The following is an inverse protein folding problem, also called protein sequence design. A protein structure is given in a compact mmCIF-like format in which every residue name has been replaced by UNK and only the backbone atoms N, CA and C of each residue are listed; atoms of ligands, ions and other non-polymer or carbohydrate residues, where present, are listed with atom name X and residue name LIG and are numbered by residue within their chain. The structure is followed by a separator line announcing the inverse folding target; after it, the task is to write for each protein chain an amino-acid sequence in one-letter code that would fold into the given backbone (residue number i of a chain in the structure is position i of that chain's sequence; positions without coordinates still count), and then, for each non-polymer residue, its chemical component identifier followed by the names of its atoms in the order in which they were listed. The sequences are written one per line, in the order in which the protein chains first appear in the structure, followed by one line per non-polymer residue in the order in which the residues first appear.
data_IF_281927433869
#
_entry.id   IF_281927433869
#
_cell.length_a   1.000
_cell.length_b   1.000
_cell.length_c   1.000
_cell.angle_alpha   90.00
_cell.angle_beta   90.00
_cell.angle_gamma   90.00
#
_symmetry.space_group_name_H-M   'P 1'
#
loop_
_entity.id
_entity.type
_entity.pdbx_description
1 polymer ?
#
# COMPACT_ATOMS: atom_id res chain seq x y z
N UNK A 1 5.24 -21.05 7.54
CA UNK A 1 4.99 -19.90 5.98
C UNK A 1 6.32 -19.82 5.49
N UNK A 2 6.06 -20.67 4.00
CA UNK A 2 6.93 -20.42 3.35
C UNK A 2 7.04 -19.01 2.67
N UNK A 3 8.08 -18.05 2.51
CA UNK A 3 8.21 -16.67 2.10
C UNK A 3 7.94 -17.09 0.70
N UNK A 4 7.03 -16.23 -0.29
CA UNK A 4 6.66 -16.58 -1.49
C UNK A 4 7.49 -15.92 -2.07
N UNK A 5 8.44 -14.90 -1.89
CA UNK A 5 9.66 -14.70 -2.13
C UNK A 5 11.08 -14.68 -1.82
N UNK A 6 12.21 -15.02 -2.52
CA UNK A 6 13.42 -15.31 -1.80
C UNK A 6 14.18 -13.84 -1.35
N UNK A 7 14.75 -13.93 0.16
CA UNK A 7 14.82 -12.75 0.89
C UNK A 7 16.00 -12.29 0.06
N UNK A 8 15.88 -11.31 0.49
CA UNK A 8 17.47 -9.92 0.26
C UNK A 8 18.28 -10.16 0.97
N UNK A 9 19.38 -10.87 0.13
CA UNK A 9 20.97 -10.90 0.92
C UNK A 9 21.42 -9.62 1.28
N UNK A 10 22.02 -9.66 2.40
CA UNK A 10 21.69 -7.90 3.22
C UNK A 10 23.37 -7.94 3.58
N UNK A 11 24.41 -8.95 3.18
CA UNK A 11 25.70 -8.87 3.77
C UNK A 11 26.82 -9.00 2.58
N UNK A 12 28.29 -7.65 2.69
CA UNK A 12 28.66 -7.75 1.55
C UNK A 12 29.26 -8.97 1.19
N UNK A 13 29.64 -9.14 0.11
CA UNK A 13 30.48 -10.62 -0.73
C UNK A 13 31.51 -10.89 -0.04
N UNK A 14 32.25 -10.36 0.60
CA UNK A 14 33.22 -10.64 1.40
C UNK A 14 33.02 -11.40 2.72
N UNK A 15 32.00 -11.06 3.44
CA UNK A 15 30.94 -11.51 4.50
C UNK A 15 30.72 -13.07 3.93
N UNK A 16 30.24 -12.50 2.95
CA UNK A 16 29.21 -14.22 2.51
C UNK A 16 30.73 -15.43 1.62
N UNK A 17 31.73 -14.85 1.27
CA UNK A 17 32.27 -16.07 1.09
C UNK A 17 33.16 -16.42 2.53
N UNK A 18 33.65 -15.66 3.73
CA UNK A 18 33.65 -15.99 4.84
C UNK A 18 33.07 -16.83 5.65
N UNK A 19 31.24 -17.06 5.04
CA UNK A 19 30.48 -17.72 5.50
C UNK A 19 30.10 -19.07 4.75
N UNK A 20 31.11 -19.04 3.70
CA UNK A 20 30.24 -20.24 2.78
C UNK A 20 29.16 -19.91 2.19
N UNK A 21 28.20 -18.67 2.43
CA UNK A 21 27.22 -18.22 1.72
C UNK A 21 27.03 -17.47 0.05
N UNK A 22 28.27 -17.97 -0.39
CA UNK A 22 28.54 -17.43 -2.02
C UNK A 22 27.40 -17.65 -2.60
N UNK A 23 26.70 -18.85 -2.73
CA UNK A 23 25.77 -18.89 -3.77
C UNK A 23 24.45 -18.07 -3.30
N UNK A 24 23.92 -17.78 -2.15
CA UNK A 24 23.15 -17.28 -1.63
C UNK A 24 23.10 -15.83 -2.17
N UNK A 25 24.37 -15.61 -2.10
CA UNK A 25 24.76 -13.73 -2.66
C UNK A 25 24.65 -14.26 -3.73
N UNK A 26 25.29 -14.76 -4.72
CA UNK A 26 24.93 -14.49 -6.40
C UNK A 26 23.55 -14.59 -6.19
N UNK A 27 22.61 -15.93 -6.25
CA UNK A 27 21.48 -15.42 -6.47
C UNK A 27 20.66 -14.89 -6.34
N UNK A 28 20.68 -14.05 -5.13
CA UNK A 28 20.09 -12.96 -4.72
C UNK A 28 20.15 -11.29 -5.04
N UNK A 29 21.67 -11.73 -5.70
CA UNK A 29 22.19 -10.71 -6.77
C UNK A 29 21.91 -10.28 -7.89
N UNK A 30 21.54 -11.49 -8.76
CA UNK A 30 20.93 -11.86 -9.87
C UNK A 30 19.81 -11.36 -9.88
N UNK A 31 18.49 -12.09 -8.70
CA UNK A 31 17.52 -10.78 -8.57
C UNK A 31 17.24 -9.65 -8.83
N UNK A 32 18.03 -8.88 -7.52
CA UNK A 32 18.19 -7.94 -7.87
C UNK A 32 18.61 -6.68 -8.88
N UNK A 33 19.63 -7.97 -9.82
CA UNK A 33 19.61 -6.74 -11.09
C UNK A 33 18.43 -7.30 -12.27
N UNK A 34 18.04 -8.39 -12.07
CA UNK A 34 16.86 -8.12 -12.92
C UNK A 34 15.31 -7.67 -12.10
N UNK A 35 15.32 -7.27 -10.85
CA UNK A 35 14.44 -6.46 -10.81
C UNK A 35 14.83 -4.81 -10.66
N UNK A 36 16.21 -4.31 -10.81
CA UNK A 36 16.38 -3.11 -11.55
C UNK A 36 15.62 -3.12 -12.92
N UNK A 37 15.98 -3.75 -13.76
CA UNK A 37 15.71 -4.03 -15.06
C UNK A 37 14.53 -4.11 -15.01
N UNK A 38 13.25 -4.87 -14.26
CA UNK A 38 12.04 -4.63 -14.52
C UNK A 38 11.30 -3.61 -14.11
N UNK A 39 12.01 -2.76 -12.91
CA UNK A 39 11.30 -1.14 -12.56
C UNK A 39 11.81 -0.44 -13.62
N UNK A 40 12.74 -0.44 -14.19
CA UNK A 40 13.18 0.44 -15.33
C UNK A 40 11.77 0.15 -16.97
N UNK A 41 11.83 -1.61 -16.84
CA UNK A 41 11.01 -1.72 -18.30
C UNK A 41 9.32 -1.65 -18.03
N UNK A 42 8.96 -1.19 -16.68
CA UNK A 42 7.36 -1.20 -16.05
C UNK A 42 7.03 0.13 -16.04
N UNK A 43 8.66 1.31 -15.74
CA UNK A 43 8.31 2.47 -15.91
C UNK A 43 8.46 3.09 -17.41
N UNK A 44 8.94 2.56 -17.92
CA UNK A 44 8.93 2.92 -19.59
C UNK A 44 7.41 2.49 -20.23
N UNK A 45 6.67 0.69 -20.34
CA UNK A 45 5.92 0.46 -20.43
C UNK A 45 4.55 1.49 -19.61
N UNK A 46 4.66 1.74 -18.71
CA UNK A 46 3.62 2.72 -18.27
C UNK A 46 3.79 4.20 -18.40
N UNK A 47 4.79 4.63 -19.38
CA UNK A 47 4.64 6.20 -19.87
C UNK A 47 3.69 6.39 -20.46
N UNK A 48 2.94 7.51 -20.26
CA UNK A 48 2.40 8.08 -21.41
C UNK A 48 3.31 9.56 -21.99
N UNK A 49 3.86 9.53 -23.25
CA UNK A 49 3.83 10.01 -23.91
C UNK A 49 3.34 11.09 -24.77
N UNK A 50 1.92 11.14 -24.47
CA UNK A 50 0.85 12.56 -24.80
C UNK A 50 1.00 13.35 -23.16
N UNK A 51 0.90 12.81 -22.17
CA UNK A 51 0.68 13.14 -20.82
C UNK A 51 1.79 13.78 -20.54
N UNK A 52 3.46 13.24 -21.21
CA UNK A 52 4.66 13.31 -19.92
C UNK A 52 4.36 12.17 -18.74
N UNK A 53 3.68 11.69 -18.46
CA UNK A 53 3.31 10.92 -16.92
C UNK A 53 3.65 9.61 -17.05
N UNK A 54 3.72 8.97 -15.85
CA UNK A 54 4.10 7.87 -15.43
C UNK A 54 3.03 7.22 -14.69
N UNK A 55 2.00 6.43 -15.47
CA UNK A 55 1.53 5.08 -14.23
C UNK A 55 1.80 4.31 -13.39
N UNK A 56 2.99 5.30 -12.29
CA UNK A 56 3.24 4.65 -10.89
C UNK A 56 2.34 3.27 -10.26
N UNK A 57 1.17 3.52 -10.69
CA UNK A 57 0.22 2.39 -9.84
C UNK A 57 0.24 0.86 -10.38
N UNK A 58 0.27 1.52 -11.79
CA UNK A 58 0.47 0.22 -12.53
C UNK A 58 2.27 -0.25 -12.88
N UNK A 59 2.51 0.30 -12.88
CA UNK A 59 4.19 -0.03 -12.79
C UNK A 59 4.44 -0.85 -11.22
N UNK A 60 3.75 -0.03 -10.00
CA UNK A 60 4.05 -1.00 -8.71
C UNK A 60 3.58 -2.32 -8.51
N UNK A 61 2.72 -2.37 -8.84
CA UNK A 61 2.17 -3.52 -8.87
C UNK A 61 2.30 -4.83 -9.59
N UNK A 62 3.03 -4.39 -10.73
CA UNK A 62 3.72 -5.18 -11.91
C UNK A 62 4.95 -5.96 -10.92
N UNK A 63 6.01 -4.91 -10.70
CA UNK A 63 7.08 -5.00 -10.07
C UNK A 63 6.99 -6.07 -8.88
N UNK A 64 6.04 -5.23 -7.63
CA UNK A 64 6.17 -5.76 -6.55
C UNK A 64 5.22 -7.22 -6.62
N UNK A 65 4.47 -7.53 -7.98
CA UNK A 65 3.85 -9.05 -7.85
C UNK A 65 5.13 -10.22 -8.14
N UNK A 66 6.02 -9.67 -8.77
CA UNK A 66 7.39 -10.39 -9.67
C UNK A 66 8.02 -10.49 -8.28
N UNK A 67 8.62 -9.13 -7.81
CA UNK A 67 9.97 -9.67 -6.82
C UNK A 67 9.43 -9.32 -5.30
N UNK A 68 8.41 -8.95 -4.71
CA UNK A 68 8.10 -8.73 -3.86
C UNK A 68 8.27 -7.41 -3.12
N UNK A 69 7.88 -6.69 -2.21
CA UNK A 69 8.13 -5.24 -1.44
C UNK A 69 9.46 -5.06 -1.14
N UNK A 70 9.98 -6.22 -0.01
CA UNK A 70 11.59 -6.11 0.35
C UNK A 70 12.50 -6.26 -0.48
N UNK A 71 12.39 -6.36 -1.73
CA UNK A 71 13.34 -6.48 -2.91
C UNK A 71 13.35 -5.69 -3.85
N UNK A 72 12.48 -5.03 -3.94
CA UNK A 72 11.68 -3.47 -4.85
C UNK A 72 12.36 -2.66 -4.28
N UNK A 73 12.18 -2.25 -2.48
CA UNK A 73 12.57 -1.35 -1.88
C UNK A 73 14.41 -1.46 -1.69
N UNK A 74 14.57 -2.61 -1.31
CA UNK A 74 16.22 -2.42 -1.54
C UNK A 74 16.87 -2.15 -3.05
N UNK A 75 16.73 -2.51 -3.98
CA UNK A 75 17.12 -1.82 -5.15
C UNK A 75 17.05 -0.71 -4.87
N UNK A 76 15.32 -0.12 -5.30
CA UNK A 76 15.46 1.44 -4.96
C UNK A 76 16.22 2.22 -4.12
N UNK A 77 16.78 1.92 -2.98
CA UNK A 77 17.26 2.36 -2.05
C UNK A 77 18.60 2.19 -2.26
N UNK A 78 18.75 1.37 -3.12
CA UNK A 78 20.44 1.36 -3.38
C UNK A 78 20.66 2.32 -4.70
N UNK A 79 19.64 2.42 -6.03
CA UNK A 79 19.68 3.87 -6.89
C UNK A 79 19.63 5.02 -5.92
N UNK A 80 19.12 5.64 -4.92
CA UNK A 80 18.80 6.63 -4.69
C UNK A 80 20.13 7.21 -3.84
N UNK A 81 20.88 5.86 -3.23
CA UNK A 81 22.06 6.28 -3.09
C UNK A 81 23.47 6.48 -3.55
N UNK A 82 22.82 5.71 -5.02
CA UNK A 82 23.90 5.80 -5.73
C UNK A 82 23.73 7.53 -6.53
N UNK A 83 23.23 7.86 -6.65
CA UNK A 83 22.47 9.16 -7.42
C UNK A 83 21.80 9.76 -6.25
N UNK A 84 22.67 9.68 -5.17
CA UNK A 84 22.21 10.93 -3.87
C UNK A 84 22.14 12.39 -4.18
N UNK A 85 23.30 13.25 -5.21
CA UNK A 85 23.86 13.81 -6.07
C UNK A 85 22.74 14.76 -6.67
N UNK A 86 21.65 13.62 -7.48
CA UNK A 86 20.79 14.34 -8.21
C UNK A 86 19.62 14.87 -7.47
N UNK A 87 19.70 16.38 -8.04
CA UNK A 87 18.89 16.84 -6.86
C UNK A 87 16.84 16.39 -7.46
N UNK A 88 16.40 15.87 -8.67
CA UNK A 88 15.57 15.57 -8.45
C UNK A 88 14.51 14.01 -7.32
N UNK A 89 15.46 13.47 -6.74
CA UNK A 89 15.31 12.73 -5.76
C UNK A 89 14.70 13.70 -4.70
N UNK A 90 13.76 13.32 -3.98
CA UNK A 90 12.89 14.34 -2.41
C UNK A 90 14.09 13.97 -1.32
N UNK A 91 14.17 14.88 -0.57
CA UNK A 91 14.69 14.75 0.58
C UNK A 91 14.23 13.81 1.48
N UNK A 92 12.67 13.33 1.45
CA UNK A 92 12.64 12.22 2.05
C UNK A 92 12.49 10.79 1.70
N UNK A 93 12.89 10.70 0.47
CA UNK A 93 13.51 9.54 -0.06
C UNK A 93 15.31 9.53 0.24
N UNK A 94 15.92 10.67 0.05
CA UNK A 94 17.31 10.68 0.29
C UNK A 94 17.65 9.77 2.08
N UNK A 95 16.72 10.42 2.57
CA UNK A 95 16.82 9.88 4.36
C UNK A 95 16.17 8.87 4.42
N UNK A 96 15.20 8.37 3.57
CA UNK A 96 15.01 7.12 3.67
C UNK A 96 15.64 5.84 3.38
N UNK A 97 16.36 5.78 1.88
CA UNK A 97 17.09 5.39 1.36
C UNK A 97 18.20 4.75 2.52
N UNK A 98 18.80 5.90 3.12
CA UNK A 98 19.88 5.93 4.08
C UNK A 98 19.33 4.80 5.60
N UNK A 99 18.11 4.42 5.82
CA UNK A 99 17.92 3.84 6.70
C UNK A 99 17.84 2.10 6.44
N UNK A 100 17.67 2.25 4.89
CA UNK A 100 17.46 0.55 4.75
C UNK A 100 19.03 0.06 4.58
N UNK A 101 18.65 -1.50 4.84
CA UNK A 101 19.87 -2.40 4.48
C UNK A 101 20.44 -2.19 2.97
N UNK A 102 22.33 -2.08 3.32
CA UNK A 102 22.77 -1.64 2.11
C UNK A 102 23.16 -3.09 1.29
N UNK A 103 22.57 -3.24 0.07
CA UNK A 103 23.16 -4.05 -1.05
C UNK A 103 24.83 -3.79 -1.26
N UNK A 104 25.41 -4.50 -1.68
CA UNK A 104 27.01 -4.53 -1.73
C UNK A 104 27.26 -3.77 -2.48
N UNK A 105 27.74 -2.45 -1.68
CA UNK A 105 28.39 -0.90 -2.44
C UNK A 105 29.42 -0.78 -3.32
N UNK A 106 29.88 -1.89 -4.34
CA UNK A 106 30.53 -2.25 -5.06
C UNK A 106 29.64 -2.27 -6.64
N UNK A 107 28.15 -2.62 -5.95
CA UNK A 107 27.10 -2.95 -7.22
C UNK A 107 26.58 -2.40 -7.88
N UNK A 108 27.34 -1.71 -8.89
CA UNK A 108 25.92 -1.12 -9.86
C UNK A 108 25.52 -1.75 -10.89
N UNK A 109 25.42 -2.40 -10.98
CA UNK A 109 24.59 -3.55 -11.92
C UNK A 109 22.72 -3.54 -11.43
N UNK A 110 22.92 -3.52 -10.34
CA UNK A 110 21.39 -3.25 -9.42
C UNK A 110 20.79 -1.92 -9.32
N UNK A 111 21.01 -1.02 -10.53
CA UNK A 111 20.27 0.06 -10.73
C UNK A 111 19.45 0.44 -11.55
N UNK A 112 18.54 1.21 -11.10
CA UNK A 112 17.25 1.70 -11.95
C UNK A 112 18.18 2.95 -12.77
N UNK A 113 17.77 2.47 -13.98
CA UNK A 113 18.13 3.58 -14.98
C UNK A 113 17.52 4.86 -15.52
N UNK A 114 16.00 4.80 -15.12
CA UNK A 114 14.79 5.07 -15.85
C UNK A 114 15.05 6.62 -14.78
N UNK A 115 14.70 7.77 -15.35
CA UNK A 115 14.58 8.90 -14.76
C UNK A 115 14.81 9.33 -13.27
N UNK A 116 15.25 10.22 -12.67
CA UNK A 116 15.48 9.84 -11.16
C UNK A 116 13.70 10.98 -10.32
N UNK A 117 13.73 11.22 -11.31
CA UNK A 117 12.37 12.01 -10.90
C UNK A 117 10.59 11.00 -11.07
N UNK A 118 11.16 10.12 -12.17
CA UNK A 118 9.74 8.92 -12.66
C UNK A 118 9.96 8.20 -11.03
N UNK A 119 11.73 7.70 -11.24
CA UNK A 119 12.04 6.84 -9.64
C UNK A 119 11.42 7.31 -8.50
N UNK A 120 11.41 8.63 -7.90
CA UNK A 120 11.07 8.85 -6.58
C UNK A 120 9.48 9.09 -7.06
N UNK A 121 8.90 8.95 -7.36
CA UNK A 121 7.37 9.29 -7.50
C UNK A 121 7.41 7.52 -7.42
N UNK A 122 7.59 6.73 -7.93
CA UNK A 122 7.55 5.43 -7.91
C UNK A 122 7.35 4.91 -6.77
N UNK A 123 9.28 5.09 -5.68
CA UNK A 123 9.45 4.91 -4.51
C UNK A 123 8.17 5.00 -3.65
N UNK A 124 7.29 6.32 -4.08
CA UNK A 124 6.14 6.98 -3.28
C UNK A 124 5.26 5.86 -3.25
N UNK A 125 4.99 5.23 -4.61
CA UNK A 125 3.52 4.75 -5.13
C UNK A 125 3.82 3.21 -4.33
N UNK A 126 5.01 2.56 -4.53
CA UNK A 126 5.36 1.15 -3.70
C UNK A 126 4.71 1.44 -2.48
N UNK A 127 5.68 2.57 -1.53
CA UNK A 127 5.30 2.61 -0.20
C UNK A 127 3.77 2.61 0.07
N UNK A 128 2.96 3.38 -0.46
CA UNK A 128 1.46 3.81 -0.53
C UNK A 128 1.03 2.39 -0.48
N UNK A 129 1.32 1.67 -1.76
CA UNK A 129 0.44 0.30 -1.50
C UNK A 129 0.80 -0.43 -1.05
N UNK A 130 2.40 -0.82 -0.34
CA UNK A 130 2.68 -1.49 0.93
C UNK A 130 1.97 -1.22 1.87
N UNK A 131 1.74 0.28 2.49
CA UNK A 131 0.83 0.39 3.15
C UNK A 131 -0.32 0.31 3.20
N UNK A 132 -1.37 0.26 2.25
CA UNK A 132 -2.87 0.19 2.14
C UNK A 132 -2.60 -1.93 2.32
N UNK A 133 -1.86 -2.32 1.87
CA UNK A 133 -1.64 -3.90 2.62
C UNK A 133 -1.40 -4.18 4.41
N UNK A 134 -0.71 -3.24 5.41
CA UNK A 134 -0.70 -3.31 6.33
C UNK A 134 -1.80 -3.02 7.22
N UNK A 135 -2.18 -3.91 8.32
CA UNK A 135 -3.55 -3.80 8.96
C UNK A 135 -2.98 -2.42 9.89
N UNK A 136 -4.02 -1.63 10.05
CA UNK A 136 -4.20 -0.23 11.16
C UNK A 136 -3.71 -0.42 12.39
N UNK A 137 -3.01 0.71 12.47
CA UNK A 137 -2.15 0.40 14.11
C UNK A 137 -3.18 1.34 14.69
N UNK A 138 -2.83 1.09 16.03
CA UNK A 138 -3.88 2.31 17.11
C UNK A 138 -3.31 3.64 16.65
N UNK A 139 -2.55 3.86 16.50
CA UNK A 139 -1.82 5.30 16.55
C UNK A 139 -2.81 5.99 15.45
N UNK A 140 -2.97 5.35 13.67
CA UNK A 140 -3.84 5.64 12.77
C UNK A 140 -5.16 5.75 13.11
N UNK A 141 -5.64 4.74 13.77
CA UNK A 141 -6.96 4.57 14.34
C UNK A 141 -7.94 5.93 15.50
N UNK A 142 -6.50 6.12 16.12
CA UNK A 142 -6.81 7.24 17.10
C UNK A 142 -6.48 8.82 16.07
N UNK A 143 -5.51 8.74 15.31
CA UNK A 143 -5.60 10.05 14.61
C UNK A 143 -7.11 10.18 13.68
N UNK A 144 -7.57 8.78 12.99
CA UNK A 144 -9.09 8.71 12.65
C UNK A 144 -9.69 9.20 13.34
N UNK A 145 -9.84 9.01 14.45
CA UNK A 145 -10.98 9.28 15.32
C UNK A 145 -10.60 11.11 16.14
N UNK A 146 -9.85 11.33 15.74
CA UNK A 146 -9.40 12.95 16.24
C UNK A 146 -10.22 14.06 15.30
N UNK A 147 -10.13 13.07 13.91
CA UNK A 147 -10.20 13.62 12.53
C UNK A 147 -11.77 13.81 12.22
N UNK A 148 -11.82 12.65 12.91
CA UNK A 148 -13.80 12.52 13.22
C UNK A 148 -14.75 13.34 14.42
N UNK A 149 -13.46 13.76 15.21
CA UNK A 149 -14.25 14.39 16.64
C UNK A 149 -14.11 15.83 15.65
N UNK A 150 -13.42 16.35 15.35
CA UNK A 150 -12.82 17.58 14.79
C UNK A 150 -14.38 18.15 13.50
N UNK A 151 -14.45 16.92 13.19
CA UNK A 151 -15.79 17.30 11.81
C UNK A 151 -17.07 17.03 12.52
N UNK A 152 -17.11 16.64 13.63
CA UNK A 152 -18.03 16.55 14.47
C UNK A 152 -18.47 17.97 15.40
N UNK A 153 -17.64 18.26 16.06
CA UNK A 153 -17.40 19.82 16.60
C UNK A 153 -17.69 21.10 15.74
N UNK A 154 -17.67 20.67 14.58
CA UNK A 154 -17.52 22.02 13.61
C UNK A 154 -19.10 21.41 12.75
N UNK A 155 -19.50 21.02 13.02
CA UNK A 155 -21.16 20.55 12.63
C UNK A 155 -22.07 21.54 13.78
N UNK A 156 -22.87 22.76 12.86
CA UNK A 156 -23.11 23.71 14.01
C UNK A 156 -24.46 23.27 14.28
N UNK A 157 -25.29 23.55 15.85
CA UNK A 157 -26.01 22.82 16.21
C UNK A 157 -27.39 23.33 15.59
N UNK A 158 -27.85 22.16 14.95
CA UNK A 158 -29.24 22.18 14.40
C UNK A 158 -30.39 22.90 15.05
N UNK A 159 -30.83 24.18 14.59
CA UNK A 159 -32.59 24.22 15.10
C UNK A 159 -33.16 22.72 15.43
N UNK A 160 -33.84 23.21 16.37
CA UNK A 160 -34.67 22.00 17.21
C UNK A 160 -35.75 21.17 16.20
N UNK A 161 -35.32 21.43 15.22
CA UNK A 161 -36.79 20.79 14.19
C UNK A 161 -36.49 20.01 12.91
N UNK A 162 -34.95 19.77 12.73
CA UNK A 162 -34.13 19.78 11.68
C UNK A 162 -33.47 18.15 11.86
N UNK A 163 -34.23 16.89 11.54
CA UNK A 163 -33.32 15.37 11.83
C UNK A 163 -32.35 15.78 10.98
N UNK A 164 -31.58 16.13 10.36
CA UNK A 164 -30.54 15.65 9.46
C UNK A 164 -29.47 14.80 10.06
N UNK A 165 -29.24 13.90 8.89
CA UNK A 165 -28.59 12.71 9.72
C UNK A 165 -27.07 13.21 8.64
N UNK A 166 -26.19 13.44 9.76
CA UNK A 166 -25.07 14.34 9.36
C UNK A 166 -23.97 12.79 8.72
N UNK A 167 -23.39 13.06 7.98
CA UNK A 167 -22.33 12.34 7.29
C UNK A 167 -20.83 12.50 7.50
N UNK A 168 -20.40 11.95 8.77
CA UNK A 168 -19.34 12.38 8.54
C UNK A 168 -18.45 11.42 7.79
N UNK A 169 -17.06 12.16 7.37
CA UNK A 169 -16.23 11.57 6.54
C UNK A 169 -14.82 11.06 7.05
N UNK A 170 -14.87 9.87 6.41
CA UNK A 170 -14.30 9.05 6.94
C UNK A 170 -12.28 8.65 6.02
N UNK A 171 -11.08 9.40 6.27
CA UNK A 171 -10.34 9.67 5.22
C UNK A 171 -10.09 8.14 4.45
N UNK A 172 -9.58 8.68 3.22
CA UNK A 172 -9.30 7.47 2.07
C UNK A 172 -8.80 6.42 2.46
N UNK A 173 -7.77 7.04 3.11
CA UNK A 173 -6.38 5.28 3.64
C UNK A 173 -7.39 4.95 4.71
N UNK A 174 -7.56 5.63 5.55
CA UNK A 174 -8.39 4.49 6.80
C UNK A 174 -9.61 3.48 6.64
N UNK A 175 -10.52 4.50 5.10
CA UNK A 175 -11.61 3.80 4.64
C UNK A 175 -11.21 2.68 3.79
N UNK A 176 -9.88 2.43 2.88
CA UNK A 176 -9.41 1.39 2.28
C UNK A 176 -8.49 0.16 2.79
N UNK A 177 -7.98 0.39 4.52
CA UNK A 177 -7.64 -0.38 5.15
C UNK A 177 -8.82 -1.39 6.39
N UNK A 178 -9.64 0.00 6.79
CA UNK A 178 -10.26 -0.33 8.14
C UNK A 178 -11.29 -1.70 8.00
N UNK A 179 -11.27 -2.30 8.64
CA UNK A 179 -12.17 -3.21 8.89
C UNK A 179 -13.44 -3.20 10.07
N UNK A 180 -14.29 -4.17 9.75
CA UNK A 180 -15.30 -3.22 10.68
C UNK A 180 -15.42 -3.09 11.96
N UNK A 181 -14.32 -4.08 12.69
CA UNK A 181 -13.65 -3.75 13.99
C UNK A 181 -13.03 -2.51 14.37
N UNK A 182 -12.26 -2.16 13.30
CA UNK A 182 -11.54 -0.77 13.54
C UNK A 182 -11.95 0.18 13.38
N UNK A 183 -13.15 0.13 12.81
CA UNK A 183 -14.24 1.89 12.73
C UNK A 183 -14.72 1.66 14.09
N UNK A 184 -15.37 0.09 15.12
CA UNK A 184 -15.96 0.31 16.65
C UNK A 184 -14.55 0.65 17.61
N UNK A 185 -13.42 0.27 17.03
CA UNK A 185 -12.23 0.69 18.02
C UNK A 185 -12.16 2.47 17.52
N UNK A 186 -12.77 3.16 16.34
CA UNK A 186 -12.53 4.56 17.00
C UNK A 186 -13.21 4.73 17.15
N UNK A 187 -14.79 4.25 16.76
CA UNK A 187 -16.03 5.19 17.04
C UNK A 187 -16.18 5.37 19.04
N UNK A 188 -15.35 4.33 19.57
CA UNK A 188 -14.92 3.70 20.94
C UNK A 188 -14.21 5.00 21.46
N UNK A 189 -13.33 5.22 21.16
CA UNK A 189 -12.69 6.32 21.42
C UNK A 189 -13.27 7.64 21.26
N UNK A 190 -14.24 7.98 20.60
CA UNK A 190 -15.00 9.17 20.85
C UNK A 190 -16.08 9.71 22.13
N UNK A 191 -16.11 11.14 22.42
CA UNK A 191 -16.82 11.27 23.67
C UNK A 191 -18.33 10.73 23.98
N UNK A 192 -18.59 9.93 22.93
CA UNK A 192 -19.98 9.51 22.79
C UNK A 192 -20.58 8.16 23.33
N UNK A 193 -21.69 8.24 23.84
CA UNK A 193 -22.59 6.93 24.36
C UNK A 193 -23.03 6.16 23.52
N UNK A 194 -22.46 4.86 23.33
CA UNK A 194 -23.11 4.12 22.33
C UNK A 194 -23.32 3.77 21.13
N UNK A 195 -22.26 3.34 20.47
CA UNK A 195 -22.13 3.72 19.55
C UNK A 195 -22.55 2.14 18.84
N UNK A 196 -23.18 2.00 18.09
CA UNK A 196 -23.91 0.87 17.27
C UNK A 196 -23.40 1.01 15.74
N UNK A 197 -22.90 -0.11 15.56
CA UNK A 197 -22.37 -0.73 13.54
C UNK A 197 -23.62 -1.10 13.54
N UNK A 198 -24.00 -1.05 12.13
CA UNK A 198 -25.13 -1.53 11.22
C UNK A 198 -25.35 -1.28 9.95
N UNK A 199 -26.08 -2.24 9.59
CA UNK A 199 -26.04 -1.95 8.00
C UNK A 199 -26.93 -1.76 7.64
N UNK A 200 -27.27 -0.48 6.72
CA UNK A 200 -29.04 0.56 6.46
C UNK A 200 -28.85 -0.38 5.05
N UNK A 201 -30.41 -0.60 5.21
CA UNK A 201 -31.31 -0.89 4.23
C UNK A 201 -30.78 0.01 2.91
N UNK A 202 -30.63 -0.78 1.79
CA UNK A 202 -30.91 0.02 0.43
C UNK A 202 -29.20 0.80 0.24
N UNK A 203 -28.40 0.76 1.46
CA UNK A 203 -27.30 1.49 1.21
C UNK A 203 -26.01 0.61 1.29
N UNK A 204 -24.98 0.26 0.75
CA UNK A 204 -23.40 -0.04 0.71
C UNK A 204 -22.80 0.05 1.78
N UNK A 205 -22.37 -0.78 2.53
CA UNK A 205 -21.34 -0.73 3.30
C UNK A 205 -21.89 -0.98 5.31
N UNK A 206 -20.07 -1.09 5.86
CA UNK A 206 -20.92 -0.58 7.36
C UNK A 206 -21.03 0.80 8.06
N UNK A 207 -22.09 1.41 8.68
CA UNK A 207 -22.20 2.40 8.75
C UNK A 207 -22.15 1.92 10.79
N UNK A 208 -21.34 3.32 11.36
CA UNK A 208 -21.52 3.56 12.62
C UNK A 208 -22.26 4.65 13.18
N UNK A 209 -22.90 4.33 14.46
CA UNK A 209 -24.12 5.43 14.43
C UNK A 209 -23.59 5.90 15.90
N UNK A 210 -23.86 7.46 15.57
CA UNK A 210 -23.43 7.79 17.25
C UNK A 210 -24.63 8.63 17.83
N UNK A 211 -25.18 8.18 18.49
CA UNK A 211 -26.53 8.83 19.26
C UNK A 211 -25.51 9.89 20.10
N UNK A 212 -26.19 11.27 19.93
CA UNK A 212 -25.85 12.11 20.90
C UNK A 212 -27.01 12.56 21.67
N UNK A 213 -26.96 13.12 22.80
CA UNK A 213 -27.83 13.33 23.83
C UNK A 213 -28.89 13.87 23.61
N UNK A 214 -29.20 14.25 22.30
CA UNK A 214 -30.20 15.08 21.82
C UNK A 214 -31.26 14.38 20.34
N UNK A 215 -31.19 12.64 20.85
CA UNK A 215 -31.71 12.26 19.75
C UNK A 215 -30.58 12.76 18.44
N UNK A 216 -30.46 12.53 18.01
CA UNK A 216 -29.28 13.17 16.79
C UNK A 216 -28.45 11.85 16.42
N UNK A 217 -28.45 11.35 15.61
CA UNK A 217 -27.64 9.74 14.72
C UNK A 217 -26.73 10.32 13.82
N UNK A 218 -25.52 10.90 14.23
CA UNK A 218 -24.53 10.86 13.28
C UNK A 218 -24.14 9.74 12.71
N UNK A 219 -24.19 9.41 11.45
CA UNK A 219 -23.83 8.57 10.69
C UNK A 219 -22.25 8.91 10.29
N UNK A 220 -21.33 7.66 10.43
CA UNK A 220 -20.28 7.24 9.80
C UNK A 220 -20.14 6.16 8.56
N UNK A 221 -19.83 6.25 7.19
CA UNK A 221 -19.91 5.49 6.37
C UNK A 221 -18.55 4.80 6.09
N UNK A 222 -18.32 3.45 6.44
CA UNK A 222 -17.01 2.89 5.66
C UNK A 222 -17.35 2.33 4.48
N UNK A 223 -16.76 2.84 3.16
CA UNK A 223 -17.50 2.70 2.13
C UNK A 223 -16.88 1.18 1.97
N UNK A 224 -17.55 0.34 1.26
CA UNK A 224 -17.03 -0.92 0.18
C UNK A 224 -16.55 -0.31 -0.57
N UNK A 225 -15.15 -1.05 -0.78
CA UNK A 225 -14.95 -0.85 -2.30
C UNK A 225 -15.71 -1.29 -3.29
N UNK A 226 -15.50 -0.68 -4.42
CA UNK A 226 -16.87 -0.52 -5.51
C UNK A 226 -16.92 -2.25 -6.06
N UNK A 227 -17.60 -2.27 -6.79
CA UNK A 227 -17.41 -3.67 -7.45
C UNK A 227 -16.33 -3.83 -8.34
N UNK A 228 -15.87 -2.53 -9.42
CA UNK A 228 -14.95 -1.91 -10.13
C UNK A 228 -13.68 -2.03 -9.68
N UNK A 229 -13.67 -1.98 -8.43
CA UNK A 229 -12.29 -1.96 -7.28
C UNK A 229 -12.28 -3.55 -6.88
N UNK A 230 -13.21 -4.13 -6.58
CA UNK A 230 -13.01 -5.32 -6.37
C UNK A 230 -12.75 -6.47 -7.54
N UNK A 231 -13.50 -5.92 -8.50
CA UNK A 231 -12.93 -6.91 -9.75
C UNK A 231 -11.50 -7.13 -9.97
N UNK A 232 -11.23 -5.59 -10.51
CA UNK A 232 -9.24 -5.30 -10.40
C UNK A 232 -8.74 -5.81 -9.14
N UNK A 233 -9.05 -6.19 -8.01
CA UNK A 233 -8.29 -6.68 -7.36
C UNK A 233 -8.49 -8.36 -7.50
N UNK A 234 -9.08 -8.79 -7.58
CA UNK A 234 -9.20 -9.98 -8.17
C UNK A 234 -8.00 -10.70 -9.07
N UNK A 235 -7.10 -11.25 -8.70
CA UNK A 235 -6.46 -11.96 -9.97
C UNK A 235 -6.90 -12.40 -11.39
N UNK A 236 -6.48 -11.72 -12.12
CA UNK A 236 -6.50 -12.48 -13.38
C UNK A 236 -6.85 -13.77 -13.13
N UNK A 237 -7.88 -14.56 -14.12
CA UNK A 237 -8.19 -15.88 -13.74
C UNK A 237 -7.36 -16.88 -15.09
N UNK A 238 -5.99 -16.74 -14.74
CA UNK A 238 -5.26 -17.40 -15.48
C UNK A 238 -4.36 -18.76 -14.67
N UNK A 239 -4.75 -19.51 -14.37
CA UNK A 239 -4.09 -20.66 -13.81
C UNK A 239 -5.28 -21.65 -12.95
N UNK A 240 -6.30 -21.72 -13.58
CA UNK A 240 -7.19 -22.88 -12.82
C UNK A 240 -6.26 -24.06 -13.82
N UNK A 241 -6.15 -25.31 -13.20
CA UNK A 241 -5.15 -26.40 -13.65
C UNK A 241 -6.36 -26.87 -14.16
N UNK A 242 -6.24 -27.07 -15.33
CA UNK A 242 -7.28 -27.52 -16.41
C UNK A 242 -7.41 -29.17 -15.80
N UNK A 243 -8.19 -29.55 -15.19
CA UNK A 243 -8.43 -31.18 -14.44
C UNK A 243 -8.55 -31.79 -16.34
N UNK A 244 -7.53 -32.98 -16.30
CA UNK A 244 -7.40 -33.85 -17.31
C UNK A 244 -9.23 -34.64 -17.88
N UNK A 245 -9.75 -34.47 -18.98
CA UNK A 245 -10.91 -34.61 -19.06
C UNK A 245 -10.62 -36.50 -19.01
N UNK A 246 -11.06 -36.81 -18.32
CA UNK A 246 -11.08 -38.46 -18.19
C UNK A 246 -12.01 -38.73 -19.39
N UNK A 247 -11.37 -39.27 -20.47
CA UNK A 247 -11.75 -40.02 -21.78
C UNK A 247 -11.91 -41.73 -21.38
N UNK A 248 -13.60 -41.52 -20.84
CA UNK A 248 -13.62 -43.18 -20.76
C UNK A 248 -13.88 -43.80 -21.83
N UNK A 249 -13.05 -44.67 -22.14
CA UNK A 249 -13.10 -45.80 -22.91
C UNK A 249 -14.44 -46.27 -23.03
N UNK A 250 -14.60 -46.80 -24.48
CA UNK A 250 -15.80 -48.10 -24.59
C UNK A 250 -15.38 -48.66 -25.88
#
# INVERSE_FOLDING_TARGET
MSRKFPPVYERPLQEAVKRGELEQFRASHKLNIECAKAIDAALEKHYDYDTYDVNTAAASKEVVAQFGFDRTMAVLANTVRHYNFDGRFSKASREWARTMPRLDSQNTDCLVSTNAGSTDLFIGQVCYDHMLTQPLQAAEIREEAQNVLKQLQAIPEPNSFDRKEFLVKISPEFNARARPEDLVKMVKMLPFSNPTLTTLPGRKGWFAVISSDENRNHHMRLRKPSIKEQLAAKPVPGDRPVKPRDRGAR
#
